data_IF_793111756423
#
_entry.id   IF_793111756423
#
_cell.length_a   1.000
_cell.length_b   1.000
_cell.length_c   1.000
_cell.angle_alpha   90.00
_cell.angle_beta   90.00
_cell.angle_gamma   90.00
#
_symmetry.space_group_name_H-M   'P 1'
#
loop_
_entity.id
_entity.type
_entity.pdbx_description
1 polymer ?
#
# COMPACT_ATOMS: atom_id res chain seq x y z
N UNK A 1 -14.31 -14.15 -33.62
CA UNK A 1 -14.07 -13.65 -32.66
C UNK A 1 -15.47 -14.35 -31.15
N UNK A 2 -15.27 -14.79 -30.55
CA UNK A 2 -16.15 -16.17 -30.05
C UNK A 2 -16.37 -15.56 -28.43
N UNK A 3 -17.47 -15.57 -28.10
CA UNK A 3 -18.05 -15.22 -26.82
C UNK A 3 -17.42 -16.41 -26.08
N UNK A 4 -16.68 -15.75 -24.68
CA UNK A 4 -16.67 -17.46 -23.92
C UNK A 4 -17.62 -17.36 -22.88
N UNK A 5 -18.53 -18.44 -22.86
CA UNK A 5 -19.58 -18.81 -21.87
C UNK A 5 -19.26 -18.73 -20.80
N UNK A 6 -19.89 -17.91 -19.67
CA UNK A 6 -19.14 -18.00 -17.97
C UNK A 6 -19.73 -19.34 -17.84
N UNK A 7 -20.33 -20.28 -18.29
CA UNK A 7 -20.71 -21.47 -17.64
C UNK A 7 -19.58 -23.14 -17.89
N UNK A 8 -18.52 -22.65 -18.67
CA UNK A 8 -17.72 -23.52 -19.05
C UNK A 8 -16.92 -23.50 -17.58
N UNK A 9 -16.72 -25.02 -16.67
CA UNK A 9 -15.70 -24.85 -15.69
C UNK A 9 -14.33 -24.54 -16.28
N UNK A 10 -13.28 -23.13 -15.82
CA UNK A 10 -12.10 -23.13 -15.80
C UNK A 10 -11.47 -24.27 -15.86
N UNK A 11 -10.52 -24.63 -16.66
CA UNK A 11 -9.58 -25.67 -16.82
C UNK A 11 -8.98 -25.80 -15.23
N UNK A 12 -8.94 -26.56 -14.65
CA UNK A 12 -8.03 -26.54 -13.36
C UNK A 12 -7.03 -26.31 -14.14
N UNK A 13 -6.29 -25.50 -13.32
CA UNK A 13 -5.04 -24.81 -13.35
C UNK A 13 -4.13 -26.06 -13.20
N UNK A 14 -3.13 -26.31 -13.73
CA UNK A 14 -1.72 -27.57 -13.64
C UNK A 14 -1.49 -27.03 -12.03
N UNK A 15 -1.41 -27.55 -10.84
CA UNK A 15 -0.78 -27.72 -9.48
C UNK A 15 1.10 -26.95 -9.61
N UNK A 16 1.69 -27.24 -10.44
CA UNK A 16 2.52 -26.61 -11.17
C UNK A 16 2.23 -24.95 -11.32
N UNK A 17 1.71 -24.82 -12.40
CA UNK A 17 1.34 -23.43 -13.02
C UNK A 17 0.74 -22.46 -11.46
N UNK A 18 -0.20 -22.92 -10.79
CA UNK A 18 -0.56 -22.82 -9.47
C UNK A 18 1.00 -22.35 -8.62
N UNK A 19 1.90 -23.17 -8.75
CA UNK A 19 2.95 -22.81 -7.83
C UNK A 19 3.53 -21.77 -8.01
N UNK A 20 3.66 -21.52 -9.47
CA UNK A 20 5.04 -20.88 -10.19
C UNK A 20 4.03 -19.41 -10.20
N UNK A 21 2.95 -19.07 -10.07
CA UNK A 21 1.82 -18.41 -9.82
C UNK A 21 2.49 -17.46 -8.52
N UNK A 22 2.30 -18.25 -7.61
CA UNK A 22 2.24 -17.88 -6.01
C UNK A 22 3.87 -17.99 -5.78
N UNK A 23 5.26 -18.61 -6.46
CA UNK A 23 6.07 -18.10 -6.57
C UNK A 23 6.93 -16.69 -6.96
N UNK A 24 6.11 -16.34 -7.88
CA UNK A 24 6.33 -15.27 -9.03
C UNK A 24 5.80 -14.00 -7.77
N UNK A 25 4.56 -14.05 -7.48
CA UNK A 25 3.78 -13.15 -6.81
C UNK A 25 4.77 -12.76 -5.46
N UNK A 26 4.97 -13.95 -4.55
CA UNK A 26 5.39 -13.91 -3.17
C UNK A 26 7.21 -13.24 -3.73
N UNK A 27 7.94 -13.70 -5.07
CA UNK A 27 8.88 -12.78 -5.27
C UNK A 27 8.38 -11.29 -6.21
N UNK A 28 7.96 -11.35 -6.23
CA UNK A 28 7.21 -9.22 -6.55
C UNK A 28 7.00 -8.58 -5.13
N UNK A 29 6.28 -9.78 -4.01
CA UNK A 29 5.73 -8.75 -3.00
C UNK A 29 7.73 -8.80 -2.01
N UNK A 30 8.44 -10.30 -2.10
CA UNK A 30 9.62 -9.78 -1.90
C UNK A 30 10.03 -8.42 -2.34
N UNK A 31 10.43 -8.06 -3.79
CA UNK A 31 11.48 -6.96 -4.17
C UNK A 31 10.98 -5.77 -3.88
N UNK A 32 9.09 -5.89 -3.84
CA UNK A 32 8.33 -4.27 -4.03
C UNK A 32 8.80 -4.09 -2.20
N UNK A 33 8.49 -5.09 -1.68
CA UNK A 33 8.27 -4.82 0.05
C UNK A 33 9.93 -4.64 0.03
N UNK A 34 11.22 -4.99 -0.21
CA UNK A 34 12.61 -5.19 -0.04
C UNK A 34 12.45 -3.71 -0.27
N UNK A 35 12.04 -2.75 -1.42
CA UNK A 35 12.89 -1.75 -1.78
C UNK A 35 11.59 -0.49 -1.27
N UNK A 36 10.93 -0.84 -0.77
CA UNK A 36 9.67 -0.02 0.05
C UNK A 36 10.60 0.19 1.33
N UNK A 37 11.44 -1.10 2.23
CA UNK A 37 11.76 -0.68 3.47
C UNK A 37 13.30 -0.21 3.30
N UNK A 38 13.87 -0.40 2.02
CA UNK A 38 15.06 0.16 2.14
C UNK A 38 15.26 1.23 1.96
N UNK A 39 14.27 2.24 0.97
CA UNK A 39 14.34 3.13 0.84
C UNK A 39 13.48 4.30 2.00
N UNK A 40 12.88 3.58 2.96
CA UNK A 40 12.41 3.87 4.10
C UNK A 40 13.22 3.98 5.53
N UNK A 41 13.98 2.90 4.75
CA UNK A 41 15.91 2.37 6.19
C UNK A 41 16.16 3.34 5.74
N UNK A 42 16.55 3.81 4.27
CA UNK A 42 17.48 5.13 4.13
C UNK A 42 17.21 6.30 4.33
N UNK A 43 16.19 6.44 4.58
CA UNK A 43 15.73 7.95 5.09
C UNK A 43 15.88 7.94 6.98
N UNK A 44 15.65 6.90 7.06
CA UNK A 44 15.57 7.24 9.17
C UNK A 44 17.28 6.91 9.38
N UNK A 45 17.63 6.48 8.30
CA UNK A 45 19.41 6.66 8.78
C UNK A 45 20.03 8.17 8.23
N UNK A 46 19.68 8.88 7.41
CA UNK A 46 19.28 9.98 7.12
C UNK A 46 18.83 10.88 8.23
N UNK A 47 17.93 10.70 8.71
CA UNK A 47 17.61 11.43 10.12
C UNK A 47 18.14 11.08 11.49
N UNK A 48 19.07 9.90 11.48
CA UNK A 48 19.24 10.16 12.65
C UNK A 48 21.24 10.18 12.72
N UNK A 49 21.32 10.23 11.68
CA UNK A 49 22.81 10.34 11.21
C UNK A 49 24.01 8.86 11.24
N UNK A 50 22.90 7.67 11.19
CA UNK A 50 23.56 6.35 11.06
C UNK A 50 23.82 6.10 9.37
N UNK A 51 24.56 5.06 9.51
CA UNK A 51 25.24 4.27 8.24
C UNK A 51 23.84 3.58 7.56
N UNK A 52 23.48 4.58 6.34
CA UNK A 52 22.68 4.21 4.92
C UNK A 52 22.45 2.75 4.66
N UNK A 53 23.39 2.48 4.57
CA UNK A 53 23.57 0.74 3.96
C UNK A 53 23.16 -0.10 4.74
N UNK A 54 23.83 0.54 6.52
CA UNK A 54 22.98 -1.20 7.02
C UNK A 54 21.54 -1.17 7.67
N UNK A 55 21.09 0.59 7.75
CA UNK A 55 19.77 0.49 7.89
C UNK A 55 19.01 -0.07 6.49
N UNK A 56 19.02 0.73 5.05
CA UNK A 56 18.44 0.26 3.91
C UNK A 56 18.29 -0.93 3.91
N UNK A 57 19.62 -1.41 4.55
CA UNK A 57 19.61 -3.37 4.06
C UNK A 57 18.67 -3.96 5.10
N UNK A 58 18.58 -3.60 6.55
CA UNK A 58 18.19 -4.46 7.25
C UNK A 58 17.03 -4.25 7.52
N UNK A 59 16.43 -3.34 7.16
CA UNK A 59 14.90 -2.24 6.98
C UNK A 59 14.27 -3.45 6.11
N UNK A 60 14.84 -3.32 4.66
CA UNK A 60 14.80 -3.79 3.51
C UNK A 60 14.37 -4.90 3.63
N UNK A 61 15.20 -5.60 3.97
CA UNK A 61 14.91 -6.73 4.42
C UNK A 61 14.49 -7.66 5.20
N UNK A 62 13.88 -7.17 6.54
CA UNK A 62 13.05 -7.00 6.78
C UNK A 62 10.96 -6.91 6.24
N UNK A 63 11.63 -6.05 5.81
CA UNK A 63 10.23 -5.58 4.83
C UNK A 63 9.79 -6.58 3.64
N UNK A 64 11.06 -6.93 2.85
CA UNK A 64 10.97 -8.06 1.69
C UNK A 64 10.32 -9.44 2.02
N UNK A 65 11.01 -9.92 3.67
CA UNK A 65 10.05 -11.24 3.98
C UNK A 65 9.26 -10.74 4.71
N UNK A 66 8.53 -9.88 5.38
CA UNK A 66 7.31 -9.75 6.05
C UNK A 66 6.02 -9.44 4.50
N UNK A 67 6.35 -8.83 3.57
CA UNK A 67 5.54 -8.27 2.03
C UNK A 67 5.55 -10.19 1.60
N UNK A 68 6.31 -10.66 1.22
CA UNK A 68 6.91 -11.69 0.94
C UNK A 68 5.41 -12.93 1.46
N UNK A 69 5.67 -13.12 3.04
CA UNK A 69 5.08 -13.54 3.62
C UNK A 69 3.49 -13.20 3.69
N UNK A 70 3.29 -11.84 3.65
CA UNK A 70 1.70 -11.29 3.39
C UNK A 70 0.73 -11.60 2.19
N UNK A 71 2.09 -11.36 1.17
CA UNK A 71 1.23 -12.01 -0.74
C UNK A 71 0.87 -13.68 -0.50
N UNK A 72 2.01 -14.36 0.37
CA UNK A 72 1.60 -15.89 0.35
C UNK A 72 0.25 -16.49 1.04
N UNK A 73 0.41 -15.48 2.17
CA UNK A 73 -1.09 -15.80 2.99
C UNK A 73 -1.98 -15.40 2.62
N UNK A 74 -2.26 -13.78 1.95
CA UNK A 74 -3.15 -13.51 1.38
C UNK A 74 -3.36 -14.63 -0.26
N UNK A 75 -2.60 -14.87 -0.87
CA UNK A 75 -3.29 -16.00 -2.12
C UNK A 75 -3.80 -17.02 -1.51
N UNK A 76 -2.89 -17.46 -0.36
CA UNK A 76 -3.94 -18.93 0.35
C UNK A 76 -5.07 -18.94 0.50
N UNK A 77 -5.69 -17.84 1.29
CA UNK A 77 -6.87 -17.48 1.96
C UNK A 77 -7.61 -17.11 1.06
N UNK A 78 -7.50 -16.71 -0.30
CA UNK A 78 -8.08 -15.94 -1.15
C UNK A 78 -8.93 -16.81 -2.15
N UNK A 79 -7.34 -17.70 -2.24
CA UNK A 79 -8.19 -19.45 -3.20
C UNK A 79 -9.17 -20.34 -2.70
N UNK A 80 -8.50 -20.14 -1.35
CA UNK A 80 -9.66 -20.72 -0.54
C UNK A 80 -10.77 -20.44 -0.12
N UNK A 81 -11.52 -19.06 -0.43
CA UNK A 81 -12.26 -18.35 -0.37
C UNK A 81 -12.94 -18.18 -1.04
N UNK A 82 -12.59 -18.33 -2.46
CA UNK A 82 -13.17 -17.95 -3.53
C UNK A 82 -13.06 -16.15 -3.84
N UNK A 83 -13.42 -15.31 -2.89
CA UNK A 83 -13.73 -13.95 -2.59
C UNK A 83 -12.66 -13.16 -2.22
N UNK A 84 -12.27 -11.89 -2.80
CA UNK A 84 -11.60 -10.95 -2.01
C UNK A 84 -12.28 -9.89 -1.38
N UNK A 85 -12.75 -10.49 -0.49
CA UNK A 85 -13.22 -9.59 0.82
C UNK A 85 -11.89 -9.13 1.94
N UNK A 86 -12.36 -7.90 3.01
CA UNK A 86 -11.76 -7.18 3.98
C UNK A 86 -11.34 -8.28 4.93
N UNK A 87 -11.69 -9.66 4.86
CA UNK A 87 -11.10 -10.47 5.76
C UNK A 87 -9.79 -11.63 4.59
N UNK A 88 -9.71 -11.51 3.91
CA UNK A 88 -8.73 -12.01 2.58
C UNK A 88 -7.54 -10.68 2.95
N UNK A 89 -7.76 -9.63 3.21
CA UNK A 89 -6.51 -8.98 3.55
C UNK A 89 -6.05 -9.04 5.07
N UNK A 90 -6.50 -9.03 5.80
CA UNK A 90 -6.58 -8.50 7.39
C UNK A 90 -6.04 -9.67 7.90
N UNK A 91 -6.65 -11.13 7.67
CA UNK A 91 -6.14 -12.24 8.40
C UNK A 91 -4.54 -12.43 7.75
N UNK A 92 -4.34 -12.20 6.49
CA UNK A 92 -2.79 -12.51 6.50
C UNK A 92 -1.85 -11.17 6.57
N UNK A 93 -2.18 -10.43 7.49
CA UNK A 93 -1.86 -8.96 8.38
C UNK A 93 -1.27 -9.86 9.44
N UNK A 94 -2.95 -10.32 9.97
CA UNK A 94 -2.17 -10.43 11.36
C UNK A 94 -1.52 -11.87 11.90
N UNK A 95 -1.28 -12.72 10.86
CA UNK A 95 -0.55 -13.71 10.67
C UNK A 95 0.92 -13.40 10.75
N UNK A 96 0.90 -12.13 9.70
CA UNK A 96 2.26 -11.97 9.45
C UNK A 96 3.03 -10.79 10.40
N UNK A 97 2.02 -10.20 10.59
CA UNK A 97 2.59 -9.37 11.74
C UNK A 97 2.57 -9.85 14.00
N UNK A 98 2.12 -10.88 13.56
CA UNK A 98 1.91 -11.89 14.69
C UNK A 98 3.28 -12.33 15.11
N UNK A 99 3.68 -12.87 13.62
CA UNK A 99 4.48 -13.97 14.08
C UNK A 99 5.46 -13.59 13.43
N UNK A 100 6.10 -12.38 13.09
CA UNK A 100 7.38 -11.39 12.77
C UNK A 100 7.28 -10.83 14.40
N UNK A 101 6.44 -9.99 14.91
CA UNK A 101 6.82 -9.80 16.26
C UNK A 101 6.95 -10.49 17.45
N UNK A 102 6.27 -11.71 17.19
CA UNK A 102 6.16 -13.33 18.39
C UNK A 102 7.40 -13.94 18.08
N UNK A 103 8.03 -13.97 17.22
CA UNK A 103 9.69 -14.51 16.97
C UNK A 103 10.61 -13.75 17.45
N UNK A 104 10.41 -12.46 17.06
CA UNK A 104 11.29 -11.45 17.87
C UNK A 104 10.98 -10.87 19.36
N UNK A 105 10.23 -11.49 20.64
CA UNK A 105 9.74 -11.42 21.80
C UNK A 105 8.95 -11.86 22.07
N UNK A 106 8.31 -10.96 23.17
CA UNK A 106 6.92 -11.90 24.25
C UNK A 106 5.53 -11.92 23.23
N UNK A 107 4.70 -12.93 24.06
CA UNK A 107 3.17 -13.09 23.36
C UNK A 107 2.90 -11.57 23.21
N UNK A 108 3.06 -10.71 24.09
CA UNK A 108 2.74 -8.97 23.83
C UNK A 108 2.56 -8.63 22.40
N UNK A 109 4.13 -8.41 21.94
CA UNK A 109 4.50 -8.09 20.96
C UNK A 109 4.14 -8.83 19.67
N UNK A 110 3.57 -10.34 20.00
CA UNK A 110 3.00 -10.93 18.73
C UNK A 110 1.44 -10.67 18.59
N UNK A 111 1.07 -9.88 19.83
CA UNK A 111 -0.68 -9.69 20.15
C UNK A 111 -0.45 -7.81 19.00
N UNK A 112 0.59 -7.02 19.45
CA UNK A 112 0.71 -5.67 18.85
C UNK A 112 1.31 -6.01 17.34
N UNK A 113 1.94 -7.13 17.17
CA UNK A 113 1.69 -7.01 15.74
C UNK A 113 0.57 -7.77 14.83
N UNK A 114 0.01 -8.37 15.48
CA UNK A 114 -1.16 -8.80 14.92
C UNK A 114 -2.37 -8.04 14.53
N UNK A 115 -2.26 -7.30 15.66
CA UNK A 115 -3.35 -5.91 15.50
C UNK A 115 -2.40 -4.66 14.45
N UNK A 116 -1.23 -4.73 14.28
CA UNK A 116 -0.83 -3.53 13.50
C UNK A 116 -0.94 -4.24 12.19
N UNK A 117 -0.49 -5.52 11.39
CA UNK A 117 -0.95 -6.16 10.46
C UNK A 117 -1.98 -6.20 10.28
N UNK A 118 -3.19 -6.59 10.86
CA UNK A 118 -4.26 -6.48 10.97
C UNK A 118 -4.74 -4.73 10.10
N UNK A 119 -4.56 -4.07 11.07
CA UNK A 119 -4.76 -2.28 10.04
C UNK A 119 -4.48 -2.24 9.10
N UNK A 120 -2.95 -2.36 8.49
CA UNK A 120 -2.64 -2.64 7.65
C UNK A 120 -3.56 -3.26 6.72
N UNK A 121 -3.75 -4.37 6.76
CA UNK A 121 -4.46 -4.93 5.75
C UNK A 121 -6.27 -4.96 5.68
N UNK A 122 -6.48 -4.27 6.80
CA UNK A 122 -7.28 -3.84 6.13
C UNK A 122 -7.41 -2.13 5.36
N UNK A 123 -6.26 -1.37 5.87
CA UNK A 123 -6.18 -0.03 5.00
C UNK A 123 -5.20 -0.33 3.35
N UNK A 124 -5.02 -1.79 3.41
CA UNK A 124 -5.08 -1.87 1.86
C UNK A 124 -6.35 -2.11 1.33
N UNK A 125 -7.23 -2.87 1.42
CA UNK A 125 -8.76 -3.22 1.18
C UNK A 125 -9.63 -1.44 1.21
N UNK A 126 -9.37 -1.12 1.68
CA UNK A 126 -9.98 0.39 1.48
C UNK A 126 -9.36 0.91 0.70
N UNK A 127 -8.08 1.23 0.81
CA UNK A 127 -7.36 1.77 -0.58
C UNK A 127 -7.60 1.54 -2.09
N UNK A 128 -7.39 -0.05 -2.04
CA UNK A 128 -7.86 -0.60 -3.30
C UNK A 128 -9.54 -0.43 -4.04
N UNK A 129 -10.22 -0.62 -2.53
CA UNK A 129 -11.57 -0.24 -3.13
C UNK A 129 -12.16 1.05 -3.46
N UNK A 130 -11.73 2.25 -2.89
CA UNK A 130 -11.66 3.59 -3.08
C UNK A 130 -10.78 3.90 -4.35
N UNK A 131 -9.61 3.51 -4.76
CA UNK A 131 -8.79 3.47 -5.85
C UNK A 131 -9.75 3.10 -6.84
N UNK A 132 -10.64 1.69 -6.96
CA UNK A 132 -11.16 1.10 -7.95
C UNK A 132 -12.36 2.44 -8.25
N UNK A 133 -13.11 2.41 -7.26
CA UNK A 133 -14.00 3.69 -7.38
C UNK A 133 -13.62 4.97 -8.20
N UNK A 134 -12.65 5.32 -7.49
CA UNK A 134 -12.07 6.37 -8.39
C UNK A 134 -11.58 6.63 -10.24
N UNK A 135 -10.84 5.13 -10.34
CA UNK A 135 -10.76 4.61 -11.44
C UNK A 135 -12.20 4.30 -12.29
N UNK A 136 -12.99 3.63 -12.12
CA UNK A 136 -14.44 3.61 -12.43
C UNK A 136 -14.86 5.00 -12.94
N UNK A 137 -14.85 6.00 -12.16
CA UNK A 137 -15.47 7.37 -11.80
C UNK A 137 -14.81 7.77 -13.41
N UNK A 138 -13.20 7.81 -13.20
CA UNK A 138 -12.23 8.72 -14.41
C UNK A 138 -12.83 7.95 -15.26
N UNK A 139 -12.87 6.91 -15.58
CA UNK A 139 -13.12 6.13 -16.92
C UNK A 139 -14.47 6.63 -17.28
N UNK A 140 -15.47 6.52 -16.87
CA UNK A 140 -16.76 7.42 -17.53
C UNK A 140 -16.66 8.47 -17.70
N UNK A 141 -16.04 9.36 -16.77
CA UNK A 141 -15.58 11.08 -17.33
C UNK A 141 -14.67 11.06 -18.22
N UNK A 142 -13.75 10.45 -19.11
CA UNK A 142 -13.34 10.25 -20.16
C UNK A 142 -13.94 9.81 -21.51
N UNK A 143 -14.98 8.85 -20.87
CA UNK A 143 -15.93 8.33 -21.61
C UNK A 143 -17.03 9.47 -22.21
N UNK A 144 -17.48 10.13 -21.46
CA UNK A 144 -18.37 10.96 -21.65
C UNK A 144 -17.88 12.24 -22.25
N UNK A 145 -16.51 12.42 -21.40
CA UNK A 145 -16.01 13.99 -22.33
C UNK A 145 -15.29 13.63 -23.94
N UNK A 146 -15.52 12.37 -24.21
CA UNK A 146 -15.07 11.83 -25.92
C UNK A 146 -16.43 11.15 -26.62
N UNK A 147 -17.22 11.23 -25.84
CA UNK A 147 -18.31 10.27 -26.70
C UNK A 147 -19.62 11.42 -26.24
N UNK A 148 -19.28 12.42 -25.52
CA UNK A 148 -20.91 13.00 -25.47
C UNK A 148 -21.67 12.85 -23.97
N UNK A 149 -22.70 13.57 -23.35
CA UNK A 149 -23.31 13.18 -22.21
C UNK A 149 -24.11 12.48 -22.33
N UNK A 150 -24.73 11.80 -23.78
CA UNK A 150 -26.04 10.70 -24.41
C UNK A 150 -25.42 9.58 -24.60
N UNK A 151 -23.61 9.26 -24.31
CA UNK A 151 -23.15 7.57 -25.05
C UNK A 151 -23.46 6.58 -23.18
N UNK A 152 -23.59 7.24 -22.42
CA UNK A 152 -23.86 6.71 -21.02
C UNK A 152 -25.08 5.13 -21.46
N UNK A 153 -26.14 5.38 -22.79
CA UNK A 153 -27.08 4.10 -22.74
C UNK A 153 -26.56 2.85 -23.05
N UNK A 154 -25.35 2.68 -23.23
CA UNK A 154 -24.62 1.15 -23.73
C UNK A 154 -23.61 0.72 -22.72
N UNK A 155 -23.96 1.12 -21.93
CA UNK A 155 -22.87 0.39 -20.48
C UNK A 155 -24.34 -0.60 -19.66
N UNK A 156 -23.48 -2.09 -19.93
CA UNK A 156 -24.02 -2.85 -19.11
C UNK A 156 -23.97 -2.75 -17.33
N UNK A 157 -25.37 -2.49 -17.02
CA UNK A 157 -25.10 -2.39 -15.73
C UNK A 157 -25.71 -0.76 -14.94
N UNK A 158 -26.01 0.07 -15.78
CA UNK A 158 -26.01 0.99 -15.11
C UNK A 158 -27.70 1.19 -14.89
N UNK A 159 -27.95 0.77 -13.81
CA UNK A 159 -29.69 1.09 -13.20
C UNK A 159 -29.81 2.61 -13.63
N UNK A 160 -31.12 3.42 -14.24
CA UNK A 160 -31.27 4.98 -14.30
C UNK A 160 -31.33 5.75 -13.15
N UNK A 161 -30.39 5.51 -12.11
CA UNK A 161 -29.68 6.56 -11.14
C UNK A 161 -29.67 7.64 -12.02
N UNK A 162 -29.98 8.58 -12.55
CA UNK A 162 -29.66 10.45 -12.69
C UNK A 162 -27.76 10.06 -11.23
N UNK A 163 -26.71 10.22 -12.53
CA UNK A 163 -25.73 10.61 -12.02
C UNK A 163 -25.61 11.99 -11.17
N UNK A 164 -25.10 11.74 -9.96
CA UNK A 164 -24.57 13.10 -9.00
C UNK A 164 -23.14 12.87 -8.69
N UNK A 165 -22.06 13.68 -9.43
CA UNK A 165 -20.62 14.08 -9.41
C UNK A 165 -20.65 14.18 -7.77
N UNK A 166 -20.19 13.40 -6.93
CA UNK A 166 -19.47 13.65 -5.64
C UNK A 166 -18.72 15.27 -5.99
N UNK A 167 -19.11 15.83 -5.49
CA UNK A 167 -18.68 17.06 -5.38
C UNK A 167 -17.32 16.90 -4.48
N UNK A 168 -16.15 16.37 -4.41
CA UNK A 168 -15.08 16.87 -3.86
C UNK A 168 -14.34 18.32 -3.58
N UNK A 169 -15.12 18.85 -2.81
CA UNK A 169 -14.75 20.06 -2.78
C UNK A 169 -13.29 20.48 -1.97
N UNK A 170 -12.77 19.41 -1.37
CA UNK A 170 -11.57 19.35 -0.46
C UNK A 170 -10.69 18.19 -0.89
N UNK A 171 -9.72 17.09 -0.70
CA UNK A 171 -8.55 16.60 -0.56
C UNK A 171 -8.27 16.90 1.00
N UNK A 172 -8.93 16.50 1.69
CA UNK A 172 -8.76 16.66 3.34
C UNK A 172 -7.65 15.59 3.70
N UNK A 173 -6.08 16.28 3.39
CA UNK A 173 -5.04 14.91 3.59
C UNK A 173 -5.42 15.13 4.93
N UNK A 174 -5.02 14.24 6.31
CA UNK A 174 -5.22 14.43 7.56
C UNK A 174 -3.98 14.46 7.65
N UNK A 175 -3.66 15.41 8.12
CA UNK A 175 -2.62 15.88 8.76
C UNK A 175 -1.57 15.15 9.04
N UNK A 176 0.01 14.63 8.28
CA UNK A 176 0.58 13.44 8.55
C UNK A 176 1.73 13.78 10.14
N UNK A 177 1.49 15.28 10.65
CA UNK A 177 1.70 15.45 11.72
C UNK A 177 0.66 15.18 12.55
N UNK A 178 1.12 14.50 14.23
CA UNK A 178 -0.06 14.44 15.35
C UNK A 178 -0.40 15.61 15.78
N UNK A 179 -1.91 15.87 15.90
CA UNK A 179 -2.27 17.24 16.40
C UNK A 179 -1.24 17.48 17.74
N UNK A 180 -1.01 16.92 18.24
CA UNK A 180 -0.17 16.98 19.99
C UNK A 180 1.41 17.93 19.78
N UNK A 181 1.67 17.69 17.88
CA UNK A 181 3.00 18.87 18.14
C UNK A 181 2.35 19.83 17.43
N UNK A 182 2.40 21.06 18.50
CA UNK A 182 2.34 22.33 17.11
C UNK A 182 3.13 22.99 17.50
N UNK A 183 4.02 22.65 16.35
CA UNK A 183 5.07 23.81 16.05
C UNK A 183 5.00 24.60 15.18
N UNK A 184 4.66 25.72 16.09
CA UNK A 184 4.73 27.22 15.68
C UNK A 184 5.75 27.56 14.45
N UNK A 185 5.33 28.25 13.49
CA UNK A 185 5.95 28.68 12.12
C UNK A 185 6.97 29.07 12.61
N UNK A 186 7.51 30.20 13.57
CA UNK A 186 8.35 30.69 13.81
C UNK A 186 9.83 29.36 14.74
N UNK A 187 9.24 28.51 14.86
CA UNK A 187 9.83 27.38 15.37
C UNK A 187 10.29 26.65 13.91
N UNK A 188 9.65 26.75 12.82
CA UNK A 188 9.93 26.06 11.53
C UNK A 188 11.08 26.95 11.25
N UNK A 189 10.88 28.18 10.84
CA UNK A 189 12.03 29.34 9.91
C UNK A 189 13.35 29.04 11.41
N UNK A 190 13.23 29.18 12.13
CA UNK A 190 14.51 29.49 13.16
C UNK A 190 15.27 27.99 13.10
N UNK A 191 14.45 26.79 12.49
CA UNK A 191 15.03 25.70 12.07
C UNK A 191 15.71 25.10 10.91
N UNK A 192 15.23 26.11 9.67
CA UNK A 192 15.64 26.37 8.47
C UNK A 192 16.43 27.37 8.48
N UNK A 193 16.77 28.74 8.97
CA UNK A 193 17.73 30.13 9.14
C UNK A 193 18.67 28.16 10.15
N UNK A 194 18.99 28.09 10.85
CA UNK A 194 20.29 27.28 11.45
C UNK A 194 20.49 26.11 10.85
N UNK A 195 19.92 25.79 9.86
CA UNK A 195 19.92 24.93 9.15
C UNK A 195 20.73 25.30 7.66
N UNK A 196 20.40 26.76 7.20
CA UNK A 196 20.70 27.12 6.18
C UNK A 196 22.22 27.70 6.98
N UNK A 197 22.57 28.20 7.72
CA UNK A 197 23.83 28.72 8.43
C UNK A 197 24.56 28.08 8.31
N UNK A 198 24.50 26.69 8.90
CA UNK A 198 25.15 25.19 9.19
C UNK A 198 25.18 25.16 7.71
N UNK A 199 24.72 24.94 6.68
CA UNK A 199 25.01 24.55 4.99
C UNK A 199 25.98 25.73 4.54
N UNK A 200 26.32 27.02 4.74
CA UNK A 200 26.95 28.17 4.68
C UNK A 200 28.09 28.11 5.43
N UNK A 201 28.49 27.81 6.41
CA UNK A 201 29.38 27.31 7.44
C UNK A 201 30.29 26.10 6.78
N UNK A 202 29.52 24.77 6.05
CA UNK A 202 30.46 23.61 5.84
C UNK A 202 30.78 23.95 4.11
N UNK A 203 29.91 24.75 3.48
CA UNK A 203 30.72 25.00 2.20
C UNK A 203 31.47 26.22 2.10
N UNK A 204 31.87 27.09 3.17
CA UNK A 204 32.86 27.91 3.37
C UNK A 204 34.24 27.06 3.51
N UNK A 205 33.89 25.82 4.48
CA UNK A 205 35.43 25.09 4.52
C UNK A 205 35.64 24.15 3.99
N UNK A 206 35.27 24.42 2.29
CA UNK A 206 35.71 23.39 1.44
C UNK A 206 36.23 24.57 0.21
N UNK A 207 36.84 25.79 0.38
CA UNK A 207 37.65 26.55 0.16
C UNK A 207 38.76 26.48 0.62
#
# INVERSE_FOLDING_TARGET
MADADPTTPQPASSPLDDSFSIIQSMLTGFASGGAVGASWGATLAALRGERVVFYAASVGANFAVASASYVTFHQIISKRRGQRDMTSYVVPGTITGGGLLGLTGSSVRAVQGAAAGSAVGAGIFFGLKYFDQWRQATAIERYIAKYGPDAIHDVPGTSDAAFVSPVIDSIDLPSLIPSFVNISEEEVESRIQARLKQLNDDAGRLE
#
